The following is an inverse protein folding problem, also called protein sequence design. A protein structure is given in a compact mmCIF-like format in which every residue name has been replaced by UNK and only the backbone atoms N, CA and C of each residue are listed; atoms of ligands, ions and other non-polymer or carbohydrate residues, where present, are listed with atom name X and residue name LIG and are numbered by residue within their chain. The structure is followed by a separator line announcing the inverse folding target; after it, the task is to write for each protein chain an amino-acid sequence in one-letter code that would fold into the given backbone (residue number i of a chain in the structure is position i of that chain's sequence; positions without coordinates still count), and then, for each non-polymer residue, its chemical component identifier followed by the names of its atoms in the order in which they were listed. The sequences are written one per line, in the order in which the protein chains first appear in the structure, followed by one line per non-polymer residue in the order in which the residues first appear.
data_IF_988036787590
#
_entry.id   IF_988036787590
#
_cell.length_a   1.000
_cell.length_b   1.000
_cell.length_c   1.000
_cell.angle_alpha   90.00
_cell.angle_beta   90.00
_cell.angle_gamma   90.00
#
_symmetry.space_group_name_H-M   'P 1'
#
loop_
_entity.id
_entity.type
_entity.pdbx_description
1 polymer ?
#
# COMPACT_ATOMS: atom_id res chain seq x y z
N UNK A 1 23.06 -0.84 -10.58
CA UNK A 1 23.66 -1.49 -9.69
C UNK A 1 24.84 -0.58 -9.27
N UNK A 2 24.77 -0.46 -8.30
CA UNK A 2 25.68 0.15 -7.08
C UNK A 2 27.10 0.10 -7.79
N UNK A 3 27.74 0.19 -8.54
CA UNK A 3 29.23 -0.26 -9.46
C UNK A 3 30.38 0.52 -8.51
N UNK A 4 30.30 1.18 -7.68
CA UNK A 4 31.15 1.64 -6.36
C UNK A 4 31.44 0.74 -5.04
N UNK A 5 30.57 -0.10 -4.98
CA UNK A 5 31.19 -0.95 -3.90
C UNK A 5 31.44 -2.64 -4.12
N UNK A 6 31.53 -3.03 -5.64
CA UNK A 6 32.06 -3.74 -5.65
C UNK A 6 33.14 -4.27 -5.65
N UNK A 7 34.32 -4.77 -5.32
CA UNK A 7 35.80 -4.81 -5.38
C UNK A 7 35.91 -6.64 -5.73
N UNK A 8 36.86 -6.99 -6.85
CA UNK A 8 37.72 -8.35 -6.97
C UNK A 8 38.83 -8.35 -6.73
N UNK A 9 39.54 -9.37 -5.99
CA UNK A 9 40.41 -9.63 -5.56
C UNK A 9 41.54 -10.25 -6.20
N UNK A 10 42.63 -9.69 -6.76
CA UNK A 10 43.81 -11.29 -7.68
C UNK A 10 44.72 -11.08 -6.66
N UNK A 11 45.23 -12.13 -6.85
CA UNK A 11 46.20 -12.73 -6.42
C UNK A 11 47.79 -12.64 -7.18
N UNK A 12 48.39 -12.56 -7.14
CA UNK A 12 49.75 -12.90 -8.55
C UNK A 12 50.84 -13.66 -7.30
N UNK A 13 50.56 -14.44 -8.57
CA UNK A 13 51.16 -16.28 -8.23
C UNK A 13 52.24 -16.26 -7.91
N UNK A 14 53.27 -14.71 -8.57
CA UNK A 14 54.94 -14.18 -8.10
C UNK A 14 55.34 -14.04 -7.18
N UNK A 15 54.49 -13.21 -6.54
CA UNK A 15 54.76 -12.55 -5.08
C UNK A 15 54.24 -12.31 -4.30
N UNK A 16 52.92 -13.51 -4.64
CA UNK A 16 51.88 -13.75 -2.66
C UNK A 16 51.04 -11.98 -2.50
N UNK A 17 50.80 -11.45 -3.20
CA UNK A 17 50.64 -9.90 -3.09
C UNK A 17 48.98 -10.13 -3.44
N UNK A 18 48.07 -9.83 -2.47
CA UNK A 18 46.78 -9.70 -2.79
C UNK A 18 46.68 -8.22 -3.21
N UNK A 19 46.00 -7.68 -4.83
CA UNK A 19 45.21 -7.14 -5.16
C UNK A 19 44.08 -6.76 -5.32
N UNK A 20 43.34 -5.42 -4.57
CA UNK A 20 41.48 -5.62 -4.66
C UNK A 20 41.66 -4.31 -6.11
N UNK A 21 40.65 -4.25 -6.74
CA UNK A 21 40.20 -3.70 -7.25
C UNK A 21 38.88 -3.47 -7.92
N UNK A 22 38.66 -2.08 -8.30
CA UNK A 22 37.00 -1.93 -8.71
C UNK A 22 36.47 -2.79 -9.77
N UNK A 23 35.42 -3.51 -9.90
CA UNK A 23 34.71 -4.24 -10.24
C UNK A 23 34.05 -3.75 -11.62
N UNK A 24 34.06 -2.59 -11.36
CA UNK A 24 33.16 -1.39 -12.45
C UNK A 24 34.58 -1.12 -13.62
N UNK A 25 35.95 -0.42 -12.81
CA UNK A 25 36.75 0.02 -12.79
C UNK A 25 37.86 -0.69 -13.05
N UNK A 26 38.99 -1.27 -13.43
CA UNK A 26 40.09 -2.17 -12.76
C UNK A 26 41.13 -1.16 -12.73
N UNK A 27 41.15 -0.20 -12.89
CA UNK A 27 42.40 1.10 -12.94
C UNK A 27 42.50 1.64 -11.49
N UNK A 28 41.17 1.54 -10.72
CA UNK A 28 40.58 1.77 -9.51
C UNK A 28 40.80 0.85 -8.45
N UNK A 29 42.14 0.96 -7.53
CA UNK A 29 42.69 -0.10 -6.39
C UNK A 29 41.59 0.58 -5.04
N UNK A 30 40.88 -0.37 -4.60
CA UNK A 30 40.02 -0.80 -3.40
C UNK A 30 40.05 -0.24 -2.23
N UNK A 31 41.57 -0.18 -1.97
CA UNK A 31 42.64 -0.03 -0.57
C UNK A 31 42.86 1.29 -1.08
N UNK A 32 42.68 2.08 -2.02
CA UNK A 32 43.37 3.18 -2.06
C UNK A 32 42.31 4.77 -1.40
N UNK A 33 43.34 5.66 -0.37
CA UNK A 33 42.82 6.52 0.36
C UNK A 33 41.58 7.59 -0.22
N UNK A 34 41.75 7.52 -1.79
CA UNK A 34 41.09 8.63 -2.21
C UNK A 34 39.35 7.43 -2.54
N UNK A 35 39.40 6.64 -2.42
CA UNK A 35 37.94 5.85 -2.59
C UNK A 35 37.03 6.21 -1.33
N UNK A 36 37.86 5.14 -0.01
CA UNK A 36 37.11 5.88 1.05
C UNK A 36 35.91 6.84 1.28
N UNK A 37 36.97 8.17 0.64
CA UNK A 37 35.71 8.95 1.18
C UNK A 37 34.53 9.03 -0.09
N UNK A 38 34.56 8.88 -1.05
CA UNK A 38 33.75 8.61 -1.92
C UNK A 38 32.86 7.95 -1.70
N UNK A 39 33.24 6.35 -1.43
CA UNK A 39 32.39 5.35 -0.44
C UNK A 39 30.93 5.83 0.33
N UNK A 40 32.03 6.73 1.68
CA UNK A 40 31.19 7.53 2.41
C UNK A 40 30.21 8.54 1.95
N UNK A 41 30.43 9.04 1.27
CA UNK A 41 29.74 9.85 0.13
C UNK A 41 28.36 9.33 -0.44
N UNK A 42 28.83 8.37 -1.26
CA UNK A 42 27.82 7.32 -1.57
C UNK A 42 26.98 6.66 -0.89
N UNK A 43 26.96 6.29 0.05
CA UNK A 43 26.79 5.20 1.22
C UNK A 43 25.69 6.50 1.80
N UNK A 44 25.64 7.94 2.42
CA UNK A 44 25.20 8.42 2.77
C UNK A 44 23.85 9.07 1.94
N UNK A 45 24.78 9.23 0.65
CA UNK A 45 23.40 9.43 -0.45
C UNK A 45 22.32 8.52 -0.43
N UNK A 46 22.65 7.60 -0.28
CA UNK A 46 21.91 5.95 -0.50
C UNK A 46 20.95 6.00 0.36
N UNK A 47 21.78 6.11 1.93
CA UNK A 47 20.62 6.38 3.24
C UNK A 47 19.81 7.45 2.81
N UNK A 48 19.75 8.78 2.03
CA UNK A 48 19.13 9.47 2.32
C UNK A 48 17.93 9.27 1.86
N UNK A 49 17.20 8.76 0.71
CA UNK A 49 16.47 8.92 0.21
C UNK A 49 15.18 7.49 1.41
N UNK A 50 16.08 6.61 1.72
CA UNK A 50 14.84 5.60 2.54
C UNK A 50 14.80 5.99 3.80
N UNK A 51 15.48 7.52 4.33
CA UNK A 51 15.31 7.83 5.44
C UNK A 51 14.53 8.93 5.56
N UNK A 52 14.35 9.98 4.41
CA UNK A 52 14.10 11.08 3.92
C UNK A 52 12.89 11.22 4.05
N UNK A 53 12.28 10.36 2.98
CA UNK A 53 10.97 9.68 2.56
C UNK A 53 10.20 9.74 4.04
N UNK A 54 10.53 8.61 4.87
CA UNK A 54 9.77 8.50 6.18
C UNK A 54 9.58 9.87 6.76
N UNK A 55 10.68 10.43 7.09
CA UNK A 55 10.89 11.52 7.97
C UNK A 55 9.78 12.55 6.83
N UNK A 56 9.75 13.18 6.11
CA UNK A 56 9.26 13.89 5.46
C UNK A 56 7.67 13.60 5.93
N UNK A 57 7.54 12.57 5.18
CA UNK A 57 5.96 11.58 5.24
C UNK A 57 5.34 12.35 6.89
N UNK A 58 6.08 11.70 7.69
CA UNK A 58 6.19 11.96 9.17
C UNK A 58 6.05 13.43 9.65
N UNK A 59 6.63 14.40 9.32
CA UNK A 59 6.85 16.19 8.99
C UNK A 59 5.35 16.19 9.11
N UNK A 60 4.77 15.84 7.75
CA UNK A 60 3.65 16.99 7.27
C UNK A 60 2.49 15.99 8.09
N UNK A 61 2.05 14.87 7.66
CA UNK A 61 1.49 14.27 8.69
C UNK A 61 0.90 15.01 10.32
N UNK A 62 2.18 15.24 10.55
CA UNK A 62 1.94 15.48 12.36
C UNK A 62 1.59 16.18 12.12
N UNK A 63 2.23 17.52 11.07
CA UNK A 63 1.82 19.07 10.96
C UNK A 63 0.31 19.31 10.49
N UNK A 64 -0.24 18.49 10.09
CA UNK A 64 -1.41 18.61 10.22
C UNK A 64 -2.62 17.40 10.55
N UNK A 65 -2.49 16.98 11.31
CA UNK A 65 -2.85 15.30 12.28
C UNK A 65 -4.37 15.95 12.16
N UNK A 66 -4.46 17.18 12.84
CA UNK A 66 -5.96 18.11 13.66
C UNK A 66 -6.78 18.13 12.00
N UNK A 67 -6.47 18.12 11.19
CA UNK A 67 -7.58 18.51 9.98
C UNK A 67 -7.64 16.90 9.51
N UNK A 68 -6.41 16.04 9.30
CA UNK A 68 -6.46 14.83 8.94
C UNK A 68 -7.79 13.75 9.72
N UNK A 69 -7.46 14.49 11.44
CA UNK A 69 -8.25 13.34 11.89
C UNK A 69 -10.24 13.58 11.97
N UNK A 70 -10.35 14.58 11.20
CA UNK A 70 -11.75 14.84 10.76
C UNK A 70 -12.97 14.00 10.40
N UNK A 71 -14.02 13.93 10.43
CA UNK A 71 -14.50 13.26 9.74
C UNK A 71 -14.39 13.30 8.01
N UNK A 72 -14.58 11.84 7.21
CA UNK A 72 -14.26 12.26 5.53
C UNK A 72 -14.79 12.93 5.03
N UNK A 73 -16.13 13.86 4.99
CA UNK A 73 -17.19 14.81 4.81
C UNK A 73 -16.09 16.12 4.70
N UNK A 74 -15.99 16.30 5.87
CA UNK A 74 -15.48 17.59 5.59
C UNK A 74 -13.87 17.74 5.51
N UNK A 75 -13.07 16.64 5.72
CA UNK A 75 -11.42 16.99 4.99
C UNK A 75 -11.35 16.87 3.76
N UNK A 76 -12.68 15.97 2.83
CA UNK A 76 -12.18 16.34 1.59
C UNK A 76 -12.14 17.75 0.76
N UNK A 77 -12.54 18.18 1.48
CA UNK A 77 -13.04 19.80 0.62
C UNK A 77 -11.57 20.55 1.22
N UNK A 78 -10.77 20.41 2.22
CA UNK A 78 -9.96 21.40 2.87
C UNK A 78 -8.73 21.73 2.08
N UNK A 79 -8.63 22.85 1.59
CA UNK A 79 -7.65 22.93 0.63
C UNK A 79 -6.48 23.11 1.28
N UNK A 80 -6.22 23.14 2.59
CA UNK A 80 -4.51 23.02 3.63
C UNK A 80 -4.04 21.60 3.23
N UNK A 81 -5.18 19.98 2.98
CA UNK A 81 -4.68 18.93 3.22
C UNK A 81 -4.56 18.44 1.69
N UNK A 82 -5.35 19.09 0.51
CA UNK A 82 -5.94 18.89 -0.97
C UNK A 82 -4.55 18.09 -1.32
N UNK A 83 -3.13 19.17 -1.38
CA UNK A 83 -1.68 18.32 -1.67
C UNK A 83 -1.21 16.50 -1.30
N UNK A 84 -1.39 16.72 0.09
CA UNK A 84 -1.52 15.64 0.62
C UNK A 84 -2.46 14.25 0.83
N UNK A 85 -3.30 14.31 -0.24
CA UNK A 85 -4.66 13.82 -0.47
C UNK A 85 -4.32 12.16 -0.24
N UNK A 86 -2.85 11.78 -0.81
CA UNK A 86 -2.60 10.93 -1.16
C UNK A 86 -2.24 9.56 -0.02
N UNK A 87 -1.41 10.81 1.26
CA UNK A 87 -1.16 9.81 2.34
C UNK A 87 -2.11 9.66 2.90
N UNK A 88 -3.26 9.98 2.82
CA UNK A 88 -4.35 9.94 3.83
C UNK A 88 -5.76 9.30 3.31
N UNK A 89 -5.89 9.66 2.04
CA UNK A 89 -7.67 9.14 1.78
C UNK A 89 -7.32 8.13 1.40
N UNK A 90 -6.79 6.97 1.37
CA UNK A 90 -7.28 5.44 1.52
C UNK A 90 -7.54 4.98 2.93
N UNK A 91 -7.47 5.59 4.18
CA UNK A 91 -7.20 5.45 5.43
C UNK A 91 -8.33 6.03 6.02
N UNK A 92 -8.91 5.27 7.08
CA UNK A 92 -9.31 5.95 8.17
C UNK A 92 -8.91 7.33 9.15
N UNK A 93 -9.72 8.13 9.33
CA UNK A 93 -8.99 8.73 10.15
C UNK A 93 -8.46 8.40 11.01
N UNK A 94 -8.49 7.72 11.83
CA UNK A 94 -7.86 7.23 13.31
C UNK A 94 -6.47 6.68 13.04
N UNK A 95 -6.05 5.90 11.69
CA UNK A 95 -5.01 5.39 11.12
C UNK A 95 -4.02 6.56 10.17
N UNK A 96 -4.08 7.60 10.57
CA UNK A 96 -3.80 8.73 9.65
C UNK A 96 -2.31 8.76 9.04
N UNK A 97 -1.37 7.57 10.42
CA UNK A 97 -0.16 7.31 9.76
C UNK A 97 0.26 6.32 9.20
N UNK A 98 -0.80 5.30 8.95
CA UNK A 98 -0.56 4.16 8.33
C UNK A 98 0.54 4.33 7.04
N UNK A 99 0.42 5.32 5.99
CA UNK A 99 0.86 5.32 4.85
C UNK A 99 2.76 4.97 5.08
N UNK A 100 2.67 5.78 6.77
CA UNK A 100 4.21 5.57 6.94
C UNK A 100 4.56 3.88 7.00
N UNK A 101 3.88 3.26 7.82
CA UNK A 101 3.70 1.79 7.79
C UNK A 101 4.14 0.95 6.59
N UNK A 102 3.13 1.39 5.58
CA UNK A 102 3.36 0.94 4.15
C UNK A 102 4.97 1.39 3.40
N UNK A 103 5.49 2.93 3.86
CA UNK A 103 6.55 3.18 3.30
C UNK A 103 7.24 2.23 4.27
N UNK A 104 7.34 2.07 5.17
CA UNK A 104 8.53 0.91 6.08
C UNK A 104 8.84 -0.39 5.87
N UNK A 105 7.80 -1.08 6.14
CA UNK A 105 7.52 -2.18 5.08
C UNK A 105 8.03 -2.10 3.85
N UNK A 106 8.11 -1.19 2.72
CA UNK A 106 8.35 -1.64 1.69
C UNK A 106 10.08 -1.18 1.66
N UNK A 107 10.44 -0.39 2.61
CA UNK A 107 12.15 -0.41 3.06
C UNK A 107 12.46 -1.29 3.30
N UNK A 108 12.12 -2.19 4.42
CA UNK A 108 12.56 -3.30 4.84
C UNK A 108 12.58 -4.30 4.18
N UNK A 109 11.84 -4.32 3.00
CA UNK A 109 11.47 -5.26 2.33
C UNK A 109 12.68 -5.47 1.11
N UNK A 110 12.68 -4.07 0.78
CA UNK A 110 13.40 -3.75 -0.83
C UNK A 110 14.82 -2.76 -0.32
N UNK A 111 14.78 -2.22 0.52
CA UNK A 111 16.39 -1.62 1.05
C UNK A 111 17.01 -2.32 1.96
N UNK A 112 16.88 -2.40 3.28
CA UNK A 112 17.22 -3.25 4.50
C UNK A 112 17.56 -5.05 4.47
N UNK A 113 16.69 -5.22 3.50
CA UNK A 113 17.28 -6.76 3.23
C UNK A 113 18.00 -7.18 2.36
N UNK A 114 17.96 -6.49 0.79
CA UNK A 114 19.67 -6.32 0.44
C UNK A 114 20.66 -6.38 1.04
N UNK A 115 20.85 -5.14 2.06
CA UNK A 115 21.53 -5.17 3.12
C UNK A 115 22.48 -6.28 4.02
N UNK A 116 21.47 -6.96 4.00
CA UNK A 116 21.94 -8.75 4.66
C UNK A 116 22.89 -9.51 3.88
N UNK A 117 23.23 -9.12 2.57
CA UNK A 117 24.16 -9.74 1.88
C UNK A 117 25.40 -9.17 2.42
N UNK A 118 26.15 -9.61 3.49
CA UNK A 118 27.68 -9.73 4.17
C UNK A 118 28.56 -10.14 3.70
N UNK A 119 29.51 -9.32 3.08
CA UNK A 119 30.84 -9.91 3.02
C UNK A 119 31.31 -10.23 4.43
N UNK A 120 31.38 -11.67 5.12
CA UNK A 120 31.82 -12.36 6.10
C UNK A 120 32.81 -12.36 5.42
N UNK A 121 34.18 -11.68 5.97
CA UNK A 121 35.58 -12.09 5.32
C UNK A 121 35.92 -13.59 5.05
N UNK A 122 36.73 -13.80 3.56
CA UNK A 122 36.82 -14.51 3.30
C UNK A 122 35.85 -16.26 2.85
N UNK A 123 34.18 -15.85 2.95
CA UNK A 123 33.75 -16.91 2.06
C UNK A 123 32.10 -16.18 2.07
N UNK A 124 32.07 -16.77 0.58
CA UNK A 124 30.83 -15.87 -0.02
C UNK A 124 29.41 -16.80 0.58
N UNK A 125 29.39 -16.66 1.67
CA UNK A 125 27.81 -16.99 2.60
C UNK A 125 26.38 -16.56 1.50
N UNK A 126 26.23 -17.73 1.39
CA UNK A 126 24.88 -17.63 0.49
C UNK A 126 23.86 -17.08 1.04
N UNK A 127 23.88 -15.56 1.50
CA UNK A 127 22.84 -15.32 2.56
C UNK A 127 21.85 -14.85 2.28
N UNK A 128 21.64 -14.83 0.93
CA UNK A 128 20.02 -15.31 -0.19
C UNK A 128 18.94 -15.82 0.53
N UNK A 129 19.68 -17.33 1.34
CA UNK A 129 18.24 -18.14 2.20
C UNK A 129 17.88 -17.76 3.19
N UNK A 130 18.84 -16.78 4.28
CA UNK A 130 18.43 -15.86 5.13
C UNK A 130 17.97 -14.68 4.22
N UNK A 131 18.09 -14.13 3.75
CA UNK A 131 17.11 -13.00 3.08
C UNK A 131 15.80 -13.45 2.82
N UNK A 132 15.45 -14.38 1.97
CA UNK A 132 14.29 -15.01 1.82
C UNK A 132 13.80 -15.35 3.21
N UNK A 133 13.91 -16.21 4.23
CA UNK A 133 13.45 -16.28 5.32
C UNK A 133 13.14 -14.98 6.52
N UNK A 134 13.87 -14.01 6.05
CA UNK A 134 13.73 -12.71 6.74
C UNK A 134 12.40 -11.76 6.33
N UNK A 135 12.23 -11.86 4.89
CA UNK A 135 11.44 -11.33 3.79
C UNK A 135 9.62 -12.00 3.95
N UNK A 136 10.11 -13.54 4.37
CA UNK A 136 8.26 -14.11 4.76
C UNK A 136 8.11 -13.39 6.16
N UNK A 137 9.07 -13.56 7.17
CA UNK A 137 8.85 -13.28 8.55
C UNK A 137 8.27 -11.80 8.34
N UNK A 138 9.11 -10.88 7.81
CA UNK A 138 8.15 -9.37 7.71
C UNK A 138 7.09 -9.23 7.54
N UNK A 139 7.07 -10.02 5.73
CA UNK A 139 5.95 -9.75 4.70
C UNK A 139 4.53 -10.80 5.94
N UNK A 140 4.60 -11.79 6.20
CA UNK A 140 3.83 -12.12 7.41
C UNK A 140 3.27 -11.55 8.64
N UNK A 141 4.24 -11.11 9.11
CA UNK A 141 4.08 -10.03 10.41
C UNK A 141 2.97 -8.72 9.70
N UNK A 142 3.62 -8.09 8.72
CA UNK A 142 2.55 -6.99 7.86
C UNK A 142 1.56 -7.52 7.71
N UNK A 143 0.85 -8.66 6.75
CA UNK A 143 -0.02 -9.15 6.45
C UNK A 143 -1.12 -9.23 7.33
N UNK A 144 -0.43 -10.02 8.47
CA UNK A 144 -1.01 -10.05 9.94
C UNK A 144 -1.63 -8.75 10.35
N UNK A 145 -0.81 -8.44 11.01
CA UNK A 145 -0.88 -6.42 11.28
C UNK A 145 -1.78 -5.95 10.76
N UNK A 146 -2.06 -5.78 9.44
CA UNK A 146 -2.95 -5.29 8.33
C UNK A 146 -4.23 -5.92 8.79
N UNK A 147 -4.47 -7.22 8.56
CA UNK A 147 -5.72 -8.11 8.80
C UNK A 147 -6.32 -7.74 10.11
N UNK A 148 -6.04 -7.44 11.45
CA UNK A 148 -5.88 -7.10 12.70
C UNK A 148 -6.44 -6.21 12.41
N UNK A 149 -5.98 -4.78 12.27
CA UNK A 149 -6.35 -3.76 12.03
C UNK A 149 -7.41 -2.95 11.37
N UNK A 150 -7.35 -3.52 9.92
CA UNK A 150 -8.29 -3.01 8.79
C UNK A 150 -8.11 -1.37 8.47
N UNK A 151 -6.88 -0.71 8.20
CA UNK A 151 -6.74 0.95 8.36
C UNK A 151 -7.41 1.02 7.27
N UNK A 152 -8.06 0.38 6.08
CA UNK A 152 -8.39 0.84 5.04
C UNK A 152 -9.67 1.43 5.64
N UNK A 153 -10.47 2.71 4.47
CA UNK A 153 -12.27 2.75 4.63
C UNK A 153 -12.79 1.93 4.41
N UNK A 154 -12.36 1.64 3.01
CA UNK A 154 -13.05 0.62 1.61
C UNK A 154 -12.71 -0.71 2.23
N UNK A 155 -13.73 -1.41 2.09
CA UNK A 155 -13.43 -2.88 2.60
C UNK A 155 -13.07 -3.36 1.45
N UNK A 156 -13.15 -2.79 0.03
CA UNK A 156 -12.31 -3.35 -1.30
C UNK A 156 -10.96 -3.20 -1.17
N UNK A 157 -10.51 -1.93 -0.53
CA UNK A 157 -9.16 -1.80 -0.69
C UNK A 157 -8.05 -2.58 0.59
N UNK A 158 -9.20 -3.09 1.44
CA UNK A 158 -8.53 -3.85 2.46
C UNK A 158 -8.68 -5.38 2.05
N UNK A 159 -9.65 -5.70 1.12
CA UNK A 159 -9.60 -7.35 0.48
C UNK A 159 -7.91 -6.94 -0.38
N UNK A 160 -7.80 -6.28 -1.32
CA UNK A 160 -6.82 -6.08 -2.07
C UNK A 160 -5.34 -6.06 -1.53
N UNK A 161 -4.98 -5.00 -0.36
CA UNK A 161 -4.02 -4.88 0.12
C UNK A 161 -3.68 -6.57 0.92
N UNK A 162 -4.71 -7.14 1.33
CA UNK A 162 -4.67 -9.00 1.93
C UNK A 162 -4.13 -9.83 0.85
N UNK A 163 -5.13 -9.58 -0.27
CA UNK A 163 -4.36 -10.45 -1.06
C UNK A 163 -2.82 -9.91 -1.64
N UNK A 164 -2.51 -8.94 -1.82
CA UNK A 164 -1.37 -8.37 -2.00
C UNK A 164 -0.17 -8.83 -0.85
N UNK A 165 -0.79 -9.00 0.04
CA UNK A 165 0.13 -9.24 1.16
C UNK A 165 0.46 -10.97 1.18
N UNK A 166 -0.84 -11.65 0.67
CA UNK A 166 -0.31 -13.22 0.46
C UNK A 166 -0.05 -13.59 -0.61
N UNK A 167 -0.20 -12.79 -1.76
CA UNK A 167 1.19 -12.75 -2.86
C UNK A 167 2.56 -12.80 -2.65
N UNK A 168 2.94 -11.43 -1.67
CA UNK A 168 4.22 -11.25 -1.54
C UNK A 168 4.62 -12.88 -0.71
N UNK A 169 4.05 -13.47 0.68
CA UNK A 169 4.46 -14.35 1.28
C UNK A 169 4.38 -15.80 0.23
N UNK A 170 3.51 -15.75 -0.48
CA UNK A 170 3.64 -17.42 -1.51
C UNK A 170 4.85 -16.41 -2.23
N UNK A 171 5.78 -16.06 -2.86
CA UNK A 171 6.62 -15.49 -3.97
C UNK A 171 8.10 -15.65 -2.88
N UNK A 172 8.03 -15.40 -1.75
CA UNK A 172 9.53 -15.39 -0.64
C UNK A 172 9.56 -16.70 -0.49
N UNK A 173 8.05 -17.36 -0.42
CA UNK A 173 8.34 -19.00 0.19
C UNK A 173 8.81 -19.59 -1.45
N UNK A 174 8.46 -19.76 -2.17
CA UNK A 174 8.97 -19.76 -3.23
C UNK A 174 10.63 -19.81 -3.92
N UNK A 175 10.59 -18.30 -3.74
CA UNK A 175 11.75 -18.14 -3.32
C UNK A 175 13.30 -18.88 -2.56
N UNK A 176 12.48 -18.85 -1.33
CA UNK A 176 12.81 -19.66 -0.22
C UNK A 176 12.96 -21.19 -0.31
N UNK A 177 11.85 -21.95 -0.83
CA UNK A 177 12.07 -23.14 -1.56
C UNK A 177 13.12 -23.83 -2.51
N UNK A 178 13.36 -22.65 -3.72
CA UNK A 178 13.96 -23.07 -4.69
C UNK A 178 15.50 -22.67 -4.00
N UNK A 179 15.75 -21.73 -3.31
CA UNK A 179 17.17 -21.63 -2.34
C UNK A 179 17.30 -22.63 -1.45
N UNK A 180 16.72 -23.32 -1.03
CA UNK A 180 16.58 -24.28 0.55
C UNK A 180 17.29 -25.73 -0.74
N UNK A 181 16.98 -25.84 -1.83
CA UNK A 181 16.87 -26.78 -2.80
C UNK A 181 18.19 -27.02 -3.63
N UNK A 182 19.21 -26.06 -3.24
CA UNK A 182 20.53 -26.00 -3.77
C UNK A 182 21.49 -26.67 -3.23
N UNK A 183 21.28 -27.37 -1.97
CA UNK A 183 22.13 -28.97 -1.31
C UNK A 183 21.17 -29.89 -2.00
N UNK A 184 20.63 -30.46 -2.98
CA UNK A 184 20.27 -31.70 -3.23
C UNK A 184 20.41 -31.56 -5.13
N UNK A 185 21.32 -31.84 -5.58
CA UNK A 185 21.79 -32.24 -6.88
C UNK A 185 21.01 -33.14 -7.62
N UNK A 186 19.83 -33.34 -8.05
CA UNK A 186 20.27 -34.15 -9.46
C UNK A 186 18.36 -34.15 -10.28
N UNK A 187 17.05 -33.34 -9.59
CA UNK A 187 16.16 -32.98 -10.40
C UNK A 187 15.44 -31.62 -11.20
N UNK A 188 16.53 -31.29 -12.07
CA UNK A 188 16.17 -29.97 -12.97
C UNK A 188 14.39 -29.77 -13.44
N UNK A 189 13.72 -31.53 -13.57
CA UNK A 189 12.43 -31.52 -13.69
C UNK A 189 11.48 -30.55 -12.68
N UNK A 190 12.16 -31.17 -11.29
CA UNK A 190 11.70 -30.85 -9.99
C UNK A 190 11.46 -29.52 -10.00
N UNK A 191 12.70 -28.41 -10.45
CA UNK A 191 12.94 -26.56 -10.73
C UNK A 191 11.87 -26.62 -11.18
N UNK A 192 12.05 -26.72 -12.67
CA UNK A 192 11.09 -25.90 -13.67
C UNK A 192 9.64 -26.09 -12.92
N UNK A 193 9.14 -27.44 -12.90
CA UNK A 193 7.89 -27.91 -12.43
C UNK A 193 7.69 -27.07 -11.57
N UNK A 194 7.95 -26.85 -10.55
CA UNK A 194 7.87 -25.75 -9.56
C UNK A 194 7.58 -24.01 -10.02
N UNK A 195 8.76 -23.89 -10.98
CA UNK A 195 8.87 -22.41 -11.04
C UNK A 195 7.26 -21.99 -12.32
N UNK A 196 6.91 -23.82 -12.98
CA UNK A 196 5.95 -23.73 -13.46
C UNK A 196 4.68 -23.00 -12.43
N UNK A 197 4.64 -23.89 -11.55
CA UNK A 197 3.21 -24.19 -10.61
C UNK A 197 2.98 -22.75 -10.14
N UNK A 198 4.31 -21.94 -9.66
CA UNK A 198 4.36 -20.73 -9.31
C UNK A 198 3.51 -19.49 -9.84
N UNK A 199 4.07 -20.16 -11.18
CA UNK A 199 3.07 -18.88 -12.65
C UNK A 199 2.00 -18.95 -12.64
N UNK A 200 1.45 -20.63 -12.73
CA UNK A 200 0.35 -20.89 -12.21
C UNK A 200 -0.75 -20.47 -10.67
N UNK A 201 0.16 -20.41 -10.32
CA UNK A 201 -0.61 -20.35 -8.68
C UNK A 201 -0.73 -18.63 -8.92
N UNK A 202 0.35 -18.01 -9.00
CA UNK A 202 0.47 -16.46 -9.17
C UNK A 202 -0.63 -15.68 -10.21
N UNK A 203 -0.18 -16.29 -11.40
CA UNK A 203 -1.35 -15.82 -12.66
C UNK A 203 -3.28 -16.26 -12.20
N UNK A 204 -2.95 -17.37 -12.21
CA UNK A 204 -4.73 -17.44 -11.23
C UNK A 204 -5.05 -16.60 -9.96
N UNK A 205 -4.19 -16.20 -8.97
CA UNK A 205 -5.16 -15.44 -7.99
C UNK A 205 -5.21 -13.99 -8.69
N UNK A 206 -4.21 -13.65 -9.75
CA UNK A 206 -4.06 -11.96 -10.38
C UNK A 206 -5.58 -12.45 -11.38
N UNK A 207 -6.01 -13.37 -12.12
CA UNK A 207 -7.06 -13.97 -13.16
C UNK A 207 -8.47 -13.49 -12.11
N UNK A 208 -8.62 -14.16 -10.98
CA UNK A 208 -9.33 -14.02 -10.10
C UNK A 208 -10.13 -12.74 -9.44
N UNK A 209 -8.64 -12.07 -9.18
CA UNK A 209 -8.75 -10.24 -9.02
C UNK A 209 -9.39 -9.80 -10.29
N UNK A 210 -8.93 -9.64 -11.38
CA UNK A 210 -8.92 -8.97 -12.16
C UNK A 210 -10.74 -9.61 -12.82
N UNK A 211 -11.23 -10.93 -12.56
CA UNK A 211 -12.21 -11.03 -13.00
C UNK A 211 -13.22 -10.48 -12.07
N UNK A 212 -12.78 -10.62 -10.51
CA UNK A 212 -13.59 -9.71 -9.38
C UNK A 212 -13.68 -8.04 -9.84
N UNK A 213 -12.65 -7.58 -10.48
CA UNK A 213 -12.81 -6.04 -10.58
C UNK A 213 -13.49 -5.53 -11.60
N UNK A 214 -13.64 -6.38 -12.79
CA UNK A 214 -14.25 -6.08 -14.26
C UNK A 214 -15.54 -6.19 -13.67
N UNK A 215 -16.34 -7.76 -13.04
CA UNK A 215 -17.20 -7.56 -12.51
C UNK A 215 -17.81 -6.35 -11.21
N UNK A 216 -17.51 -6.04 -10.76
CA UNK A 216 -17.55 -5.05 -9.87
C UNK A 216 -17.74 -3.79 -10.86
N UNK A 217 -16.38 -3.46 -11.57
CA UNK A 217 -17.07 -2.30 -12.37
C UNK A 217 -18.39 -2.38 -13.41
N UNK A 218 -18.50 -3.33 -13.55
CA UNK A 218 -20.17 -3.98 -14.38
C UNK A 218 -21.17 -3.49 -13.90
N UNK A 219 -20.97 -3.67 -12.44
CA UNK A 219 -22.19 -3.74 -11.54
C UNK A 219 -22.56 -2.33 -11.02
N UNK A 220 -21.54 -1.20 -10.47
CA UNK A 220 -21.39 -0.24 -10.83
C UNK A 220 -21.80 0.77 -11.87
N UNK A 221 -21.50 0.59 -12.78
CA UNK A 221 -21.90 0.94 -14.73
C UNK A 221 -23.25 0.42 -14.55
N UNK A 222 -23.64 -0.58 -14.45
CA UNK A 222 -24.86 -1.23 -14.58
C UNK A 222 -25.95 -0.21 -13.47
N UNK A 223 -25.26 -0.25 -12.29
CA UNK A 223 -26.53 0.57 -11.26
C UNK A 223 -26.61 2.27 -11.47
N UNK A 224 -25.23 2.88 -12.33
CA UNK A 224 -25.90 4.35 -12.67
C UNK A 224 -26.71 4.27 -14.09
N UNK A 225 -26.26 3.24 -14.95
CA UNK A 225 -27.24 2.97 -16.24
C UNK A 225 -28.44 2.49 -15.74
N UNK A 226 -28.66 2.14 -14.83
CA UNK A 226 -30.20 1.70 -14.16
C UNK A 226 -31.19 2.92 -13.26
N UNK A 227 -30.12 3.96 -12.76
CA UNK A 227 -30.40 4.95 -12.50
C UNK A 227 -30.67 6.13 -13.04
N UNK A 228 -29.90 6.26 -14.07
CA UNK A 228 -29.96 7.57 -15.01
C UNK A 228 -30.93 7.24 -16.32
N UNK A 229 -31.54 5.77 -16.31
CA UNK A 229 -33.24 5.07 -16.52
C UNK A 229 -34.10 5.52 -15.69
N UNK A 230 -34.31 5.09 -14.26
CA UNK A 230 -35.55 5.84 -13.90
C UNK A 230 -35.70 7.45 -13.61
N UNK A 231 -34.58 8.18 -13.38
CA UNK A 231 -34.73 9.94 -13.93
C UNK A 231 -34.93 10.07 -14.77
N UNK A 232 -34.87 9.90 -16.29
CA UNK A 232 -35.44 9.85 -17.54
C UNK A 232 -36.81 9.40 -17.16
N UNK A 233 -37.35 8.32 -17.43
CA UNK A 233 -38.73 8.23 -16.74
C UNK A 233 -39.96 8.75 -15.77
N UNK A 234 -38.93 9.32 -14.45
CA UNK A 234 -39.76 10.31 -14.09
C UNK A 234 -40.01 11.80 -14.67
N UNK A 235 -38.82 12.12 -15.66
CA UNK A 235 -39.19 13.24 -16.38
C UNK A 235 -40.40 13.11 -17.08
N UNK A 236 -40.18 12.32 -17.78
CA UNK A 236 -41.29 12.06 -18.70
C UNK A 236 -42.64 11.66 -18.70
N UNK A 237 -42.87 10.81 -17.12
CA UNK A 237 -44.18 10.93 -16.80
C UNK A 237 -44.80 11.96 -16.09
N UNK A 238 -43.98 13.21 -15.74
CA UNK A 238 -43.89 14.91 -14.66
C UNK A 238 -44.25 15.41 -16.41
N UNK A 239 -44.09 15.08 -17.41
CA UNK A 239 -44.24 16.01 -18.62
C UNK A 239 -45.63 15.59 -18.93
N UNK A 240 -46.03 14.23 -19.06
CA UNK A 240 -47.59 14.22 -18.80
C UNK A 240 -48.80 14.38 -18.71
N UNK A 241 -48.64 14.32 -16.78
CA UNK A 241 -49.34 14.93 -16.10
C UNK A 241 -49.63 16.05 -16.38
N UNK A 242 -48.49 17.36 -16.88
CA UNK A 242 -49.07 18.90 -16.89
C UNK A 242 -50.14 18.93 -18.24
N UNK A 243 -50.32 17.85 -18.74
CA UNK A 243 -51.47 17.80 -20.43
C UNK A 243 -53.07 18.82 -19.95
N UNK A 244 -52.72 18.48 -18.87
CA UNK A 244 -54.11 19.75 -18.39
C UNK A 244 -53.83 20.75 -17.25
N UNK A 245 -54.20 22.10 -18.27
CA UNK A 245 -53.65 23.58 -17.66
C UNK A 245 -54.08 24.09 -15.93
N UNK A 246 -52.78 24.11 -15.43
CA UNK A 246 -52.02 24.64 -14.19
C UNK A 246 -51.00 24.55 -13.60
N UNK A 247 -50.65 26.18 -14.16
CA UNK A 247 -49.69 26.46 -12.51
C UNK A 247 -48.53 25.48 -12.44
N UNK A 248 -47.19 25.67 -13.45
CA UNK A 248 -45.85 25.80 -13.14
C UNK A 248 -45.43 25.52 -11.34
N UNK A 249 -45.79 23.90 -11.21
CA UNK A 249 -45.12 23.71 -9.68
C UNK A 249 -43.70 23.25 -9.84
N UNK A 250 -42.72 24.11 -9.54
CA UNK A 250 -41.41 23.20 -9.49
C UNK A 250 -41.10 21.86 -8.42
N UNK A 251 -40.76 21.24 -9.26
CA UNK A 251 -40.32 19.61 -8.60
C UNK A 251 -39.13 19.88 -7.77
N UNK A 252 -39.86 20.17 -6.99
CA UNK A 252 -38.11 19.78 -5.34
C UNK A 252 -38.07 18.30 -5.57
N UNK A 253 -36.12 18.40 -5.80
CA UNK A 253 -35.89 16.90 -5.87
C UNK A 253 -35.72 16.96 -4.74
N UNK A 254 -35.78 15.83 -3.57
CA UNK A 254 -35.14 15.94 -2.66
C UNK A 254 -34.42 14.38 -2.86
N UNK A 255 -33.32 14.67 -3.12
CA UNK A 255 -32.12 13.29 -3.43
C UNK A 255 -31.27 13.12 -2.02
N UNK A 256 -32.00 12.38 -1.05
CA UNK A 256 -31.12 11.42 -0.46
C UNK A 256 -29.85 10.89 -1.24
N UNK A 257 -28.60 11.23 -0.93
CA UNK A 257 -27.76 10.13 -0.77
C UNK A 257 -26.82 9.91 -1.65
N UNK A 258 -26.55 11.02 -2.79
CA UNK A 258 -25.07 11.09 -3.51
C UNK A 258 -24.74 12.40 -3.67
N UNK A 259 -23.63 12.85 -3.12
CA UNK A 259 -22.91 13.84 -2.76
C UNK A 259 -21.70 13.79 -4.58
N UNK A 260 -22.75 14.33 -5.55
CA UNK A 260 -21.74 14.97 -6.84
C UNK A 260 -20.98 16.00 -6.53
N UNK A 261 -20.07 16.48 -5.84
CA UNK A 261 -19.33 18.15 -6.20
C UNK A 261 -19.43 18.97 -6.74
N UNK A 262 -20.04 19.77 -6.16
CA UNK A 262 -21.20 20.79 -7.28
C UNK A 262 -19.81 22.31 -6.67
N UNK A 263 -19.76 23.18 -8.01
CA UNK A 263 -19.12 23.97 -8.01
C UNK A 263 -19.88 25.35 -7.65
N UNK A 264 -19.24 25.55 -6.37
CA UNK A 264 -19.43 26.64 -5.81
C UNK A 264 -20.69 27.72 -6.00
N UNK A 265 -20.87 28.17 -4.77
CA UNK A 265 -21.96 29.29 -4.36
C UNK A 265 -22.82 28.95 -3.13
N UNK A 266 -22.27 29.41 -2.26
CA UNK A 266 -23.01 29.32 -0.63
C UNK A 266 -23.86 30.24 -0.62
N UNK A 267 -24.97 29.64 0.38
CA UNK A 267 -25.68 30.46 1.48
C UNK A 267 -26.14 29.01 2.53
N UNK A 268 -25.92 29.68 4.02
CA UNK A 268 -26.08 28.63 4.61
C UNK A 268 -27.05 28.57 5.41
N UNK A 269 -27.73 27.44 6.26
CA UNK A 269 -28.34 27.54 7.75
C UNK A 269 -28.54 26.22 8.39
N UNK A 270 -28.39 25.79 9.37
CA UNK A 270 -28.61 24.85 10.28
C UNK A 270 -29.77 24.46 10.39
N UNK A 271 -29.45 23.03 10.87
CA UNK A 271 -30.06 22.71 12.18
C UNK A 271 -29.73 20.91 12.23
N UNK A 272 -29.48 20.80 13.31
CA UNK A 272 -28.97 19.59 14.36
C UNK A 272 -30.37 18.45 13.89
N UNK A 273 -29.22 17.04 13.34
CA UNK A 273 -30.28 16.09 14.04
C UNK A 273 -29.39 15.08 14.46
N UNK A 274 -29.47 14.09 15.70
CA UNK A 274 -28.84 13.20 15.66
C UNK A 274 -28.91 11.97 15.51
N UNK A 275 -28.70 10.80 14.64
CA UNK A 275 -29.11 9.37 14.99
C UNK A 275 -28.72 8.78 15.85
N UNK A 276 -29.85 8.20 16.72
CA UNK A 276 -29.39 7.32 17.31
C UNK A 276 -29.21 5.38 16.63
N UNK A 277 -28.27 4.97 17.43
CA UNK A 277 -28.05 3.61 17.31
C UNK A 277 -28.90 2.20 17.52
N UNK A 278 -29.39 1.66 16.58
CA UNK A 278 -30.13 0.70 17.32
C UNK A 278 -29.77 -0.52 16.94
N UNK A 279 -28.90 -0.76 18.11
CA UNK A 279 -28.48 -2.04 18.80
C UNK A 279 -27.85 -1.94 19.76
N UNK A 280 -28.86 -1.69 21.14
CA UNK A 280 -29.11 -2.22 22.38
C UNK A 280 -30.24 -2.46 22.97
N UNK A 281 -30.31 -3.36 22.92
CA UNK A 281 -31.90 -4.19 23.79
C UNK A 281 -31.49 -4.35 25.48
N UNK A 282 -32.14 -3.69 25.59
CA UNK A 282 -32.82 -4.37 27.09
C UNK A 282 -32.31 -4.38 28.20
N UNK A 283 -33.00 -3.65 29.63
CA UNK A 283 -33.09 -4.39 30.92
C UNK A 283 -31.79 -2.84 31.27
N UNK A 284 -32.42 -1.92 32.23
CA UNK A 284 -32.93 -1.99 33.03
C UNK A 284 -32.24 -2.46 34.37
N UNK A 285 -31.81 -1.38 35.37
CA UNK A 285 -32.39 -0.09 35.78
C UNK A 285 -32.22 -0.07 37.35
N UNK A 286 -31.14 -0.04 38.19
CA UNK A 286 -31.09 0.39 39.67
C UNK A 286 -30.98 2.01 39.75
N UNK A 287 -32.14 2.57 40.35
CA UNK A 287 -32.55 4.02 40.88
C UNK A 287 -31.81 4.00 42.10
N UNK A 288 -30.56 4.93 41.96
CA UNK A 288 -30.15 5.22 43.82
C UNK A 288 -31.21 6.53 43.98
N UNK A 289 -32.00 6.75 45.20
CA UNK A 289 -32.35 7.55 46.51
C UNK A 289 -32.89 7.43 47.30
N UNK A 290 -32.34 7.91 48.23
CA UNK A 290 -33.14 9.10 49.62
C UNK A 290 -33.78 7.84 50.66
N UNK A 291 -32.87 7.67 51.82
CA UNK A 291 -32.89 8.43 53.15
C UNK A 291 -31.77 8.36 53.60
#
# INVERSE_FOLDING_TARGET
TFGFFPCDDFTDDGTGKTESVLRNDYRIDCDGAGRRWWVAFASIMVAVFPIGIPSFYTYILWKKRKNIMKPVAEREDDKAIAGIKFLWEPYKPEFWYWELIETLKRLMLTGVLGLIKGKIEDDIVDTTFTQCGAAIIIATTYTVFLAFHQPFEELRDSVVAILAGAMMILTYTVAWLMKSRRTSLDDKYEADGLGFLMILCMGGILLVFILWAIRTMRETKKQQDDLALDVLKRVERGSWSDGHGGSVGSVGVEVDGVEMGDLGGGVGRSSEFAFENPMRGGGGGVQGGNA
#
